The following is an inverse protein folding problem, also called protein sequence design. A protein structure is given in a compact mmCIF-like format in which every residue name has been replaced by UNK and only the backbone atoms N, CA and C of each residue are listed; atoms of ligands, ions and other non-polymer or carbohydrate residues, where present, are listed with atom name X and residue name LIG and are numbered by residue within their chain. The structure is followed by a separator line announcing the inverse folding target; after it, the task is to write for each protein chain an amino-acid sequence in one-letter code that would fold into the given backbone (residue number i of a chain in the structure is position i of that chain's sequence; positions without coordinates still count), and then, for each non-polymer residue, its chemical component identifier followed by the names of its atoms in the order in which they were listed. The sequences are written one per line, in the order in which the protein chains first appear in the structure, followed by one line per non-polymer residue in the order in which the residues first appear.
data_IF_806269699764
#
_entry.id   IF_806269699764
#
_cell.length_a   1.000
_cell.length_b   1.000
_cell.length_c   1.000
_cell.angle_alpha   90.00
_cell.angle_beta   90.00
_cell.angle_gamma   90.00
#
_symmetry.space_group_name_H-M   'P 1'
#
loop_
_entity.id
_entity.type
_entity.pdbx_description
1 polymer ?
#
# COMPACT_ATOMS: atom_id res chain seq x y z
N UNK A 1 -9.95 -3.20 23.37
CA UNK A 1 -10.39 -1.82 22.91
C UNK A 1 -10.49 -0.93 21.45
N UNK A 2 -11.65 -1.82 20.64
CA UNK A 2 -11.99 -1.25 19.48
C UNK A 2 -12.42 0.12 19.20
N UNK A 3 -11.46 1.02 18.59
CA UNK A 3 -12.01 2.29 18.45
C UNK A 3 -13.01 2.45 17.42
N UNK A 4 -14.10 2.54 17.82
CA UNK A 4 -15.29 3.14 16.78
C UNK A 4 -15.15 4.33 16.11
N UNK A 5 -14.45 4.44 15.26
CA UNK A 5 -14.37 5.98 14.71
C UNK A 5 -13.81 5.79 13.29
N UNK A 6 -14.76 5.12 12.37
CA UNK A 6 -14.69 4.19 11.01
C UNK A 6 -14.57 5.75 9.92
N UNK A 7 -14.73 7.13 10.62
CA UNK A 7 -14.81 8.03 10.15
C UNK A 7 -13.23 8.92 10.01
N UNK A 8 -12.65 8.78 11.26
CA UNK A 8 -11.48 9.40 11.96
C UNK A 8 -10.28 8.76 10.56
N UNK A 9 -10.17 7.55 10.92
CA UNK A 9 -9.03 7.13 10.40
C UNK A 9 -8.84 7.17 8.67
N UNK A 10 -9.67 7.44 7.59
CA UNK A 10 -9.55 7.14 6.33
C UNK A 10 -9.37 8.93 6.02
N UNK A 11 -10.07 10.03 6.93
CA UNK A 11 -9.34 11.37 6.82
C UNK A 11 -8.06 11.66 7.29
N UNK A 12 -7.43 11.15 8.14
CA UNK A 12 -6.23 11.45 8.64
C UNK A 12 -5.18 10.26 7.67
N UNK A 13 -6.01 9.14 7.17
CA UNK A 13 -4.62 8.48 5.92
C UNK A 13 -4.68 9.24 4.77
N UNK A 14 -5.83 10.00 4.10
CA UNK A 14 -5.99 10.42 3.19
C UNK A 14 -5.21 12.34 2.92
N UNK A 15 -5.37 13.05 4.62
CA UNK A 15 -4.21 14.03 4.91
C UNK A 15 -3.22 13.77 5.03
N UNK A 16 -2.41 12.60 5.44
CA UNK A 16 -1.01 12.12 5.63
C UNK A 16 -0.54 12.10 4.09
N UNK A 17 -1.21 11.47 2.99
CA UNK A 17 -0.96 11.00 1.92
C UNK A 17 -1.19 12.29 0.74
N UNK A 18 -1.92 13.19 1.22
CA UNK A 18 -1.26 14.43 0.49
C UNK A 18 -0.41 15.16 1.05
N UNK A 19 -0.17 15.55 2.31
CA UNK A 19 0.92 15.77 2.85
C UNK A 19 2.09 15.94 2.80
N UNK A 20 2.55 14.33 2.03
CA UNK A 20 3.31 13.55 1.52
C UNK A 20 3.89 14.18 0.07
N UNK A 21 2.83 13.97 -0.86
CA UNK A 21 2.69 14.70 -1.96
C UNK A 21 2.84 15.78 -2.26
N UNK A 22 2.57 17.11 -1.36
CA UNK A 22 2.87 18.45 -1.10
C UNK A 22 4.27 18.58 -1.07
N UNK A 23 4.58 18.17 -0.44
CA UNK A 23 6.12 18.17 0.67
C UNK A 23 6.98 17.78 -0.02
N UNK A 24 7.02 16.76 -1.33
CA UNK A 24 8.38 15.87 -1.71
C UNK A 24 7.35 16.47 -3.37
N UNK A 25 6.63 16.91 -3.70
CA UNK A 25 6.09 17.59 -5.07
C UNK A 25 5.65 16.72 -6.15
N UNK A 26 5.40 15.30 -5.66
CA UNK A 26 4.95 14.30 -6.25
C UNK A 26 3.48 14.38 -6.81
N UNK A 27 3.19 13.93 -8.76
CA UNK A 27 2.40 14.07 -9.16
C UNK A 27 1.57 12.96 -9.29
N UNK A 28 0.69 13.73 -8.12
CA UNK A 28 -0.58 12.49 -8.52
C UNK A 28 -1.67 12.98 -9.56
N UNK A 29 -1.69 13.86 -10.19
CA UNK A 29 -2.97 14.14 -10.91
C UNK A 29 -3.03 12.74 -12.44
N UNK A 30 -2.60 12.10 -12.51
CA UNK A 30 -1.94 10.62 -13.50
C UNK A 30 -3.11 9.88 -12.76
N UNK A 31 -3.75 8.84 -13.74
CA UNK A 31 -4.40 7.75 -13.34
C UNK A 31 -3.48 6.73 -13.44
N UNK A 32 -3.86 5.39 -13.07
CA UNK A 32 -3.10 3.83 -13.56
C UNK A 32 -3.40 4.09 -14.69
N UNK A 33 -4.63 4.25 -15.62
CA UNK A 33 -4.27 3.72 -17.05
C UNK A 33 -3.43 5.05 -18.04
N UNK A 34 -3.46 5.76 -17.27
CA UNK A 34 -2.09 6.96 -17.75
C UNK A 34 -0.86 6.45 -17.40
N UNK A 35 -0.63 5.57 -16.94
CA UNK A 35 0.39 5.21 -15.79
C UNK A 35 1.23 4.10 -16.77
N UNK A 36 0.28 2.90 -16.58
CA UNK A 36 0.63 1.67 -17.17
C UNK A 36 1.69 1.85 -18.64
N UNK A 37 0.82 2.03 -19.78
CA UNK A 37 2.02 1.88 -20.75
C UNK A 37 3.10 2.32 -20.79
N UNK A 38 3.83 3.43 -19.95
CA UNK A 38 5.12 4.35 -20.35
C UNK A 38 5.55 3.49 -18.79
N UNK A 39 5.14 2.93 -18.03
CA UNK A 39 5.52 2.47 -16.33
C UNK A 39 6.49 1.60 -16.69
N UNK A 40 7.90 1.92 -16.40
CA UNK A 40 8.97 0.74 -16.62
C UNK A 40 9.63 0.69 -15.48
N UNK A 41 10.77 -0.53 -15.08
CA UNK A 41 11.55 -0.39 -14.09
C UNK A 41 12.51 0.66 -13.32
N UNK A 42 12.16 1.33 -12.51
CA UNK A 42 12.85 2.44 -11.60
C UNK A 42 13.07 2.07 -10.50
N UNK A 43 14.06 2.86 -9.76
CA UNK A 43 14.60 2.47 -8.18
C UNK A 43 14.46 3.87 -7.57
N UNK A 44 14.01 4.96 -8.65
CA UNK A 44 13.83 6.33 -7.46
C UNK A 44 12.45 6.50 -6.73
N UNK A 45 12.79 6.68 -5.69
CA UNK A 45 11.68 7.32 -4.70
C UNK A 45 10.32 8.02 -5.55
N UNK A 46 10.88 8.93 -6.13
CA UNK A 46 9.97 10.01 -6.82
C UNK A 46 9.22 9.42 -8.31
N UNK A 47 10.06 8.53 -8.61
CA UNK A 47 8.98 7.23 -9.56
C UNK A 47 8.10 6.85 -8.81
N UNK A 48 8.55 5.74 -8.02
CA UNK A 48 7.95 4.91 -7.61
C UNK A 48 6.46 5.06 -6.43
N UNK A 49 6.96 6.12 -5.63
CA UNK A 49 6.24 6.25 -4.50
C UNK A 49 4.93 6.85 -5.05
N UNK A 50 5.06 8.14 -5.60
CA UNK A 50 3.10 8.65 -6.40
C UNK A 50 2.80 7.24 -7.33
N UNK A 51 3.41 6.62 -7.97
CA UNK A 51 2.66 5.22 -9.11
C UNK A 51 1.98 4.88 -7.89
N UNK A 52 2.92 4.65 -6.43
CA UNK A 52 2.13 2.90 -5.49
C UNK A 52 0.99 4.17 -4.81
N UNK A 53 1.07 5.23 -4.49
CA UNK A 53 -0.27 6.32 -3.57
C UNK A 53 -1.27 6.40 -5.03
N UNK A 54 -0.97 6.45 -6.38
CA UNK A 54 -2.26 6.55 -7.11
C UNK A 54 -3.04 5.05 -7.32
N UNK A 55 -2.15 4.23 -7.12
CA UNK A 55 -2.44 2.88 -7.26
C UNK A 55 -3.58 2.40 -5.83
N UNK A 56 -3.51 3.23 -4.73
CA UNK A 56 -4.35 3.24 -3.25
C UNK A 56 -5.38 3.87 -3.84
N UNK A 57 -5.50 5.35 -4.07
CA UNK A 57 -6.41 5.95 -4.04
C UNK A 57 -7.30 5.95 -5.62
N UNK A 58 -7.16 5.03 -6.03
CA UNK A 58 -7.77 4.80 -7.07
C UNK A 58 -8.75 3.41 -6.77
N UNK A 59 -8.18 2.67 -5.83
CA UNK A 59 -8.61 0.94 -5.08
C UNK A 59 -10.00 1.52 -4.47
N UNK A 60 -10.53 0.09 -4.56
CA UNK A 60 -11.44 0.01 -3.84
C UNK A 60 -11.19 -1.31 -2.44
N UNK A 61 -10.50 -1.59 -2.43
CA UNK A 61 -10.30 -2.89 -1.33
C UNK A 61 -8.63 -2.86 -1.26
N UNK A 62 -8.58 -3.78 0.06
CA UNK A 62 -7.22 -4.23 0.01
C UNK A 62 -6.49 -4.74 -1.04
N UNK A 63 -7.17 -6.00 -1.35
CA UNK A 63 -6.75 -7.05 -2.53
C UNK A 63 -6.66 -6.00 -3.79
N UNK A 64 -7.59 -5.05 -4.08
CA UNK A 64 -8.06 -4.44 -5.57
C UNK A 64 -6.53 -3.39 -5.59
N UNK A 65 -6.23 -2.79 -4.52
CA UNK A 65 -5.00 -2.15 -4.07
C UNK A 65 -3.80 -2.84 -4.61
N UNK A 66 -3.53 -3.59 -3.94
CA UNK A 66 -2.64 -4.79 -4.40
C UNK A 66 -2.53 -4.67 -5.92
N UNK A 67 -3.46 -5.64 -6.58
CA UNK A 67 -3.73 -6.18 -7.95
C UNK A 67 -3.67 -4.90 -9.21
N UNK A 68 -4.13 -3.74 -8.62
CA UNK A 68 -3.60 -1.95 -9.30
C UNK A 68 -2.50 -2.07 -9.39
N UNK A 69 -1.94 -1.93 -7.92
CA UNK A 69 -0.37 -1.72 -7.90
C UNK A 69 0.67 -2.48 -9.04
N UNK A 70 0.27 -3.69 -8.93
CA UNK A 70 1.23 -4.75 -9.41
C UNK A 70 0.47 -4.35 -11.19
N UNK A 71 -0.51 -3.97 -11.63
CA UNK A 71 -0.91 -4.23 -12.79
C UNK A 71 -0.10 -3.09 -13.87
N UNK A 72 0.42 -1.67 -12.45
CA UNK A 72 1.84 -1.27 -13.07
C UNK A 72 2.79 -1.60 -14.45
N UNK A 73 3.21 -2.17 -13.83
CA UNK A 73 4.47 -3.64 -13.83
C UNK A 73 5.41 -3.25 -13.35
N UNK A 74 7.40 -3.00 -14.23
CA UNK A 74 7.93 -2.34 -13.66
C UNK A 74 8.44 -3.32 -12.42
N UNK A 75 8.84 -2.30 -11.39
CA UNK A 75 9.21 -3.09 -10.09
C UNK A 75 7.95 -3.12 -9.43
N UNK A 76 7.52 -4.38 -9.45
CA UNK A 76 5.84 -4.36 -8.94
C UNK A 76 5.59 -4.89 -7.25
N UNK A 77 6.35 -5.46 -7.17
CA UNK A 77 6.83 -6.19 -5.89
C UNK A 77 6.92 -4.74 -4.66
N UNK A 78 8.03 -3.65 -4.79
CA UNK A 78 7.97 -2.80 -4.22
C UNK A 78 6.65 -1.83 -4.60
N UNK A 79 6.10 -1.70 -5.48
CA UNK A 79 4.94 -0.96 -5.47
C UNK A 79 3.93 -1.87 -4.60
N UNK A 80 3.73 -3.30 -4.95
CA UNK A 80 2.96 -3.51 -3.91
C UNK A 80 2.92 -3.84 -2.70
N UNK A 81 4.37 -3.66 -2.34
CA UNK A 81 5.01 -3.42 -0.56
C UNK A 81 4.47 -2.29 -0.35
N UNK A 82 4.95 -0.63 -0.67
CA UNK A 82 4.30 0.71 -0.82
C UNK A 82 3.01 0.65 -0.70
N UNK A 83 1.70 0.05 -1.20
CA UNK A 83 0.66 -0.18 -1.87
C UNK A 83 -0.10 -0.05 -0.82
N UNK A 84 0.26 -1.69 -0.94
CA UNK A 84 -0.03 -2.60 0.71
C UNK A 84 0.08 -1.83 1.99
N UNK A 85 0.97 -1.45 2.39
CA UNK A 85 1.34 -0.99 3.01
C UNK A 85 0.00 0.49 4.02
N UNK A 86 -0.16 1.22 2.97
CA UNK A 86 -1.07 2.13 2.69
C UNK A 86 -2.55 2.10 3.10
N UNK A 87 -2.94 0.71 2.18
CA UNK A 87 -4.14 0.09 2.11
C UNK A 87 -4.41 -0.93 3.08
N UNK A 88 -3.21 -1.42 4.26
CA UNK A 88 -3.19 -2.31 5.42
C UNK A 88 -4.41 -1.21 6.23
N UNK A 89 -3.59 -0.09 6.36
CA UNK A 89 -3.94 0.71 7.31
C UNK A 89 -5.54 1.28 7.10
N UNK A 90 -5.70 1.27 5.74
CA UNK A 90 -7.04 2.04 5.66
C UNK A 90 -7.98 0.97 5.36
N UNK A 91 -8.01 -0.06 4.79
CA UNK A 91 -9.02 -1.25 4.54
C UNK A 91 -8.09 -2.50 6.00
N UNK A 92 -7.63 -2.69 6.06
CA UNK A 92 -7.16 -3.67 7.12
C UNK A 92 -6.63 -4.82 5.80
N UNK A 93 -6.12 -5.70 6.26
CA UNK A 93 -6.14 -7.48 5.55
C UNK A 93 -6.80 -8.29 5.66
N UNK A 94 -7.77 -9.02 4.85
CA UNK A 94 -8.20 -9.62 4.81
C UNK A 94 -7.49 -11.09 5.35
N UNK A 95 -8.31 -11.68 6.33
CA UNK A 95 -8.11 -12.75 7.33
C UNK A 95 -6.95 -14.18 6.42
N UNK A 96 -7.85 -14.19 5.17
CA UNK A 96 -7.58 -15.13 4.18
C UNK A 96 -6.04 -15.03 3.47
N UNK A 97 -5.54 -13.50 2.51
CA UNK A 97 -4.73 -13.13 2.64
C UNK A 97 -3.56 -13.43 3.81
N UNK A 98 -4.08 -12.79 4.92
CA UNK A 98 -2.99 -12.55 5.79
C UNK A 98 -2.42 -14.66 5.89
N UNK A 99 -3.58 -15.31 6.12
CA UNK A 99 -2.87 -16.61 6.53
C UNK A 99 -2.41 -17.19 5.29
N UNK A 100 -2.49 -16.95 3.94
CA UNK A 100 -1.54 -17.35 2.53
C UNK A 100 -0.20 -16.59 2.94
N UNK A 101 -0.29 -15.62 3.00
CA UNK A 101 1.13 -14.91 3.51
C UNK A 101 2.19 -15.65 4.45
N UNK A 102 1.30 -15.71 5.27
CA UNK A 102 2.39 -16.40 6.30
C UNK A 102 2.54 -17.85 6.41
N UNK A 103 1.43 -18.72 5.45
CA UNK A 103 2.03 -19.77 4.86
C UNK A 103 3.90 -19.81 3.89
N UNK A 104 3.59 -18.40 3.64
CA UNK A 104 4.75 -18.22 2.34
C UNK A 104 6.25 -17.87 3.06
N UNK A 105 5.77 -17.50 4.17
CA UNK A 105 6.89 -16.90 5.11
C UNK A 105 8.07 -18.08 5.61
N UNK A 106 9.36 -17.76 5.54
CA UNK A 106 10.05 -18.65 6.17
C UNK A 106 9.96 -18.46 7.39
N UNK A 107 10.51 -19.38 8.67
CA UNK A 107 10.70 -19.64 9.88
C UNK A 107 10.94 -18.41 10.56
N UNK A 108 12.20 -17.96 10.20
CA UNK A 108 12.44 -16.41 10.94
C UNK A 108 11.79 -15.41 10.67
N UNK A 109 11.29 -15.41 9.41
CA UNK A 109 10.17 -13.95 9.31
C UNK A 109 9.16 -14.12 9.81
N UNK A 110 8.33 -15.39 10.24
CA UNK A 110 6.87 -15.94 10.81
C UNK A 110 7.41 -15.29 12.18
N UNK A 111 8.69 -15.54 12.59
CA UNK A 111 8.81 -15.02 14.29
C UNK A 111 8.99 -13.63 14.56
N UNK A 112 9.43 -12.91 13.55
CA UNK A 112 9.31 -11.51 13.36
C UNK A 112 8.42 -10.98 13.57
N UNK A 113 7.00 -11.63 12.06
CA UNK A 113 5.97 -11.00 11.90
C UNK A 113 5.45 -11.29 13.40
N UNK A 114 5.47 -12.55 14.41
CA UNK A 114 4.62 -12.70 15.61
C UNK A 114 5.29 -11.97 16.80
N UNK A 115 6.69 -11.47 16.52
CA UNK A 115 6.67 -10.57 17.65
C UNK A 115 6.68 -8.74 17.51
N UNK A 116 6.00 -9.09 16.61
CA UNK A 116 5.87 -7.33 15.45
C UNK A 116 4.48 -6.97 15.99
N UNK A 117 3.30 -8.32 15.85
CA UNK A 117 2.40 -8.18 16.19
C UNK A 117 1.92 -8.26 18.22
N UNK A 118 2.97 -9.05 18.72
CA UNK A 118 2.71 -8.43 19.92
C UNK A 118 2.83 -7.19 20.54
N UNK A 119 3.99 -6.32 19.62
CA UNK A 119 4.58 -5.20 20.12
C UNK A 119 3.33 -4.16 20.03
N UNK A 120 2.60 -4.09 18.59
CA UNK A 120 1.51 -3.19 18.22
C UNK A 120 0.37 -3.35 18.52
N UNK A 121 0.21 -4.42 19.64
CA UNK A 121 -1.06 -4.13 20.40
C UNK A 121 -0.89 -4.12 21.82
#
# INVERSE_FOLDING_TARGET
MYFTNSLIYPFSIFCSTLFIAIKFGYDLSRTCDEIRPNYHHVESCQETVPQAIIAFLESTSFEDALRTAVSLGGDSDTLAAITGSIAEAFYGVPEELRQECRKRLTPELAEILIEWEKAAL
#
